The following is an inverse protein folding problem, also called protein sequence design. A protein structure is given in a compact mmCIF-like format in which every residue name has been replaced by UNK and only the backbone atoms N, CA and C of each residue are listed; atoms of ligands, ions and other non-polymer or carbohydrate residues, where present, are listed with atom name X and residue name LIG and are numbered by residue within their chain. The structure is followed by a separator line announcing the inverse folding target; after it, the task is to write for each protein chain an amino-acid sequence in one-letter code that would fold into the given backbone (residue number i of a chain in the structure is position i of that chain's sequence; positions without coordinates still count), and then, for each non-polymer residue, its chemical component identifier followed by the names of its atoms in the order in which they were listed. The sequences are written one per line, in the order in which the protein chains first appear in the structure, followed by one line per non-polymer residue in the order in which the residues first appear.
data_IF_498146906456
#
_entry.id   IF_498146906456
#
_cell.length_a   1.000
_cell.length_b   1.000
_cell.length_c   1.000
_cell.angle_alpha   90.00
_cell.angle_beta   90.00
_cell.angle_gamma   90.00
#
_symmetry.space_group_name_H-M   'P 1'
#
loop_
_entity.id
_entity.type
_entity.pdbx_description
1 polymer ?
#
# COMPACT_ATOMS: atom_id res chain seq x y z
N UNK A 1 -46.45 5.94 7.52
CA UNK A 1 -45.18 6.57 7.50
C UNK A 1 -44.85 6.70 6.29
N UNK A 2 -44.06 8.02 6.18
CA UNK A 2 -43.96 9.04 4.55
C UNK A 2 -42.55 8.70 4.33
N UNK A 3 -42.17 8.17 3.01
CA UNK A 3 -40.85 8.40 3.21
C UNK A 3 -40.14 9.39 2.68
N UNK A 4 -38.41 9.76 3.49
CA UNK A 4 -38.13 10.82 3.60
C UNK A 4 -37.48 10.47 2.40
N UNK A 5 -37.47 11.88 1.48
CA UNK A 5 -36.46 11.61 -0.01
C UNK A 5 -35.40 12.30 0.64
N UNK A 6 -34.21 11.69 0.63
CA UNK A 6 -32.59 11.80 0.79
C UNK A 6 -32.72 13.38 0.23
N UNK A 7 -33.04 13.74 -1.08
CA UNK A 7 -32.68 15.06 -1.13
C UNK A 7 -33.35 15.95 -0.54
N UNK A 8 -34.62 16.23 0.18
CA UNK A 8 -34.90 16.45 0.72
C UNK A 8 -34.60 16.53 2.30
N UNK A 9 -34.24 15.72 3.05
CA UNK A 9 -33.38 16.09 4.02
C UNK A 9 -31.99 16.22 3.79
N UNK A 10 -31.04 15.95 3.11
CA UNK A 10 -29.63 16.93 2.85
C UNK A 10 -30.15 18.35 2.78
N UNK A 11 -31.13 18.79 1.96
CA UNK A 11 -31.46 20.29 1.89
C UNK A 11 -31.77 21.15 3.32
N UNK A 12 -32.14 20.27 3.79
CA UNK A 12 -33.43 20.82 5.02
C UNK A 12 -32.01 20.92 6.04
N UNK A 13 -30.90 19.93 6.00
CA UNK A 13 -29.81 20.15 6.85
C UNK A 13 -29.06 21.07 6.62
N UNK A 14 -28.64 20.85 5.40
CA UNK A 14 -28.01 22.39 4.52
C UNK A 14 -28.38 23.64 4.98
N UNK A 15 -29.52 23.96 4.77
CA UNK A 15 -30.33 24.87 5.16
C UNK A 15 -29.84 24.90 6.73
N UNK A 16 -30.59 24.34 7.71
CA UNK A 16 -30.45 23.85 9.12
C UNK A 16 -28.69 24.51 9.77
N UNK A 17 -27.84 24.32 8.78
CA UNK A 17 -26.58 24.65 9.23
C UNK A 17 -25.74 26.01 8.70
N UNK A 18 -26.97 26.25 7.74
CA UNK A 18 -26.42 27.52 6.75
C UNK A 18 -25.51 27.39 5.80
N UNK A 19 -24.80 26.26 5.11
CA UNK A 19 -24.35 25.83 5.06
C UNK A 19 -24.90 25.96 2.99
N UNK A 20 -26.02 25.96 2.69
CA UNK A 20 -26.22 26.12 1.62
C UNK A 20 -25.84 27.06 0.82
N UNK A 21 -25.28 27.89 1.07
CA UNK A 21 -24.42 28.86 -0.14
C UNK A 21 -23.28 27.89 -0.06
N UNK A 22 -22.49 27.88 0.03
CA UNK A 22 -21.15 27.22 0.26
C UNK A 22 -21.29 25.96 -0.25
N UNK A 23 -22.39 25.49 -0.19
CA UNK A 23 -22.74 23.85 -1.27
C UNK A 23 -22.68 24.86 -2.80
N UNK A 24 -23.40 25.57 -3.06
CA UNK A 24 -23.85 26.07 -4.22
C UNK A 24 -22.10 26.54 -5.17
N UNK A 25 -21.78 27.20 -4.30
CA UNK A 25 -19.85 27.83 -4.78
C UNK A 25 -19.44 26.45 -5.04
N UNK A 26 -19.82 25.34 -4.54
CA UNK A 26 -18.74 24.07 -4.89
C UNK A 26 -18.35 23.34 -6.55
N UNK A 27 -19.73 23.80 -7.45
CA UNK A 27 -20.09 23.71 -8.57
C UNK A 27 -20.45 22.20 -8.31
N UNK A 28 -20.81 21.72 -9.49
CA UNK A 28 -20.98 20.56 -10.16
C UNK A 28 -19.58 19.35 -9.94
N UNK A 29 -19.25 18.08 -9.18
CA UNK A 29 -18.25 17.55 -9.75
C UNK A 29 -18.16 16.74 -10.51
N UNK A 30 -16.90 16.78 -11.22
CA UNK A 30 -16.66 16.57 -12.81
C UNK A 30 -16.63 15.01 -12.72
N UNK A 31 -17.07 14.66 -13.99
CA UNK A 31 -17.58 13.34 -14.05
C UNK A 31 -16.06 12.17 -13.98
N UNK A 32 -14.95 12.91 -14.22
CA UNK A 32 -13.42 12.89 -14.70
C UNK A 32 -12.78 12.96 -12.83
N UNK A 33 -13.28 13.79 -12.42
CA UNK A 33 -12.96 13.72 -10.85
C UNK A 33 -13.15 12.40 -9.62
N UNK A 34 -14.22 11.69 -10.44
CA UNK A 34 -15.11 10.31 -9.60
C UNK A 34 -14.79 9.48 -10.54
N UNK A 35 -14.54 9.21 -11.81
CA UNK A 35 -14.06 8.42 -12.66
C UNK A 35 -12.73 7.77 -11.72
N UNK A 36 -12.97 6.85 -11.01
CA UNK A 36 -12.50 5.89 -10.43
C UNK A 36 -12.10 4.73 -11.43
N UNK A 37 -10.80 4.22 -11.99
CA UNK A 37 -10.06 3.07 -12.75
C UNK A 37 -10.81 2.21 -12.48
N UNK A 38 -11.12 1.10 -12.87
CA UNK A 38 -11.92 -0.16 -12.19
C UNK A 38 -11.03 -1.17 -12.22
N UNK A 39 -10.41 -2.23 -11.04
CA UNK A 39 -9.84 -3.27 -11.10
C UNK A 39 -8.10 -2.56 -10.36
N UNK A 40 -8.72 -1.58 -9.31
CA UNK A 40 -7.25 -1.40 -9.00
C UNK A 40 -7.43 -1.06 -7.64
N UNK A 41 -6.41 -1.63 -6.34
CA UNK A 41 -6.66 -1.44 -4.89
C UNK A 41 -7.38 0.00 -4.35
N UNK A 42 -8.29 -0.30 -3.69
CA UNK A 42 -8.67 1.09 -2.96
C UNK A 42 -8.57 1.42 -1.54
N UNK A 43 -8.71 2.32 -1.05
CA UNK A 43 -8.02 2.70 0.71
C UNK A 43 -9.43 3.33 0.85
N UNK A 44 -9.74 3.29 2.09
CA UNK A 44 -10.40 3.85 2.87
C UNK A 44 -10.80 5.43 2.66
N UNK A 45 -11.87 6.02 2.42
CA UNK A 45 -12.81 7.20 1.92
C UNK A 45 -11.57 8.42 2.37
N UNK A 46 -10.92 8.42 3.76
CA UNK A 46 -10.20 9.38 4.46
C UNK A 46 -9.04 9.26 4.41
N UNK A 47 -8.46 8.17 4.08
CA UNK A 47 -6.59 8.23 3.56
C UNK A 47 -6.49 8.51 1.72
N UNK A 48 -7.63 7.85 1.01
CA UNK A 48 -7.78 7.80 -0.56
C UNK A 48 -7.80 9.74 -0.98
N UNK A 49 -7.98 10.40 -0.70
CA UNK A 49 -7.65 11.68 -1.26
C UNK A 49 -6.08 11.88 -0.82
N UNK A 50 -5.30 11.86 0.12
CA UNK A 50 -4.46 11.84 0.23
C UNK A 50 -3.05 10.50 -0.51
N UNK A 51 -3.30 9.81 -0.90
CA UNK A 51 -2.63 8.77 -1.54
C UNK A 51 -2.78 9.32 -3.23
N UNK A 52 -4.15 9.75 -3.94
CA UNK A 52 -4.47 10.43 -4.89
C UNK A 52 -3.59 11.81 -4.65
N UNK A 53 -3.25 12.69 -3.77
CA UNK A 53 -2.75 13.59 -4.03
C UNK A 53 -0.82 13.46 -4.63
N UNK A 54 -0.74 12.50 -3.85
CA UNK A 54 1.04 12.02 -3.85
C UNK A 54 1.00 11.38 -5.87
N UNK A 55 0.37 10.94 -5.68
CA UNK A 55 0.14 10.43 -7.12
C UNK A 55 -0.09 11.07 -7.84
N UNK A 56 -0.87 12.13 -8.13
CA UNK A 56 -1.07 12.88 -9.58
C UNK A 56 -0.73 14.35 -9.12
N UNK A 57 -0.22 14.35 -8.14
CA UNK A 57 1.00 15.82 -7.78
C UNK A 57 2.45 15.34 -8.87
N UNK A 58 2.51 16.41 -9.81
CA UNK A 58 4.15 16.32 -10.51
C UNK A 58 4.92 16.34 -9.21
N UNK A 59 6.23 15.87 -10.02
CA UNK A 59 7.50 15.48 -8.94
C UNK A 59 8.24 17.15 -8.50
N UNK A 60 8.01 18.10 -9.94
CA UNK A 60 8.58 18.70 -9.36
C UNK A 60 7.35 20.19 -8.59
N UNK A 61 6.33 19.79 -8.55
CA UNK A 61 5.29 20.68 -7.51
C UNK A 61 5.28 19.64 -5.68
N UNK A 62 5.75 18.14 -5.93
CA UNK A 62 4.81 17.44 -4.81
C UNK A 62 5.46 18.11 -3.49
N UNK A 63 6.44 18.68 -3.27
CA UNK A 63 7.22 19.44 -2.01
C UNK A 63 6.38 20.15 -1.26
N UNK A 64 6.53 21.42 -2.55
CA UNK A 64 5.75 22.51 -2.20
C UNK A 64 4.31 22.22 -1.81
N UNK A 65 3.31 21.42 -2.41
CA UNK A 65 2.01 21.07 -2.46
C UNK A 65 1.97 20.62 -0.70
N UNK A 66 2.70 19.28 -0.57
CA UNK A 66 2.88 18.45 0.70
C UNK A 66 3.09 19.94 2.05
N UNK A 67 4.01 20.46 1.73
CA UNK A 67 4.31 21.47 2.74
C UNK A 67 2.99 22.67 3.08
N UNK A 68 2.36 22.80 1.85
CA UNK A 68 1.09 23.41 2.37
C UNK A 68 0.01 23.06 2.70
N UNK A 69 -0.03 21.89 2.57
CA UNK A 69 -0.97 20.41 3.41
C UNK A 69 -0.61 20.58 4.60
N UNK A 70 0.67 20.71 5.02
CA UNK A 70 1.35 20.42 6.49
C UNK A 70 0.66 21.63 7.24
N UNK A 71 1.36 22.49 6.63
CA UNK A 71 1.00 23.85 7.42
C UNK A 71 -0.63 23.97 7.38
N UNK A 72 -1.79 23.74 6.78
CA UNK A 72 -2.93 23.28 6.85
C UNK A 72 -3.57 22.30 7.61
N UNK A 73 -2.24 21.74 8.25
CA UNK A 73 -2.79 20.59 9.41
C UNK A 73 -2.75 19.38 8.89
N UNK A 74 -1.82 19.01 8.05
CA UNK A 74 -2.02 17.29 7.28
C UNK A 74 -0.76 16.73 8.67
N UNK A 75 -1.52 15.63 9.25
CA UNK A 75 -0.66 15.23 10.06
C UNK A 75 0.67 14.53 9.37
N UNK A 76 1.66 14.42 10.17
CA UNK A 76 2.86 13.37 9.87
C UNK A 76 2.51 12.35 9.64
N UNK A 77 1.68 11.22 10.84
CA UNK A 77 1.01 9.61 10.45
C UNK A 77 0.35 9.82 9.27
N UNK A 78 -0.66 10.63 8.79
CA UNK A 78 -1.20 10.42 7.71
C UNK A 78 -0.32 10.53 6.64
N UNK A 79 0.78 11.73 6.37
CA UNK A 79 1.56 11.63 5.17
C UNK A 79 2.03 10.12 5.44
N UNK A 80 2.52 9.66 5.93
CA UNK A 80 3.65 8.42 6.55
C UNK A 80 2.87 7.72 5.65
N UNK A 81 1.32 7.09 5.93
CA UNK A 81 0.09 6.31 5.98
C UNK A 81 0.05 6.48 4.24
N UNK A 82 -0.27 7.35 3.65
CA UNK A 82 -0.33 8.11 2.47
C UNK A 82 0.77 7.43 1.66
N UNK A 83 1.96 7.96 2.06
CA UNK A 83 3.44 7.38 1.13
C UNK A 83 3.18 6.18 1.11
N UNK A 84 3.15 5.24 1.72
CA UNK A 84 2.91 3.96 2.29
C UNK A 84 2.17 2.92 1.30
N UNK A 85 0.94 4.04 1.36
CA UNK A 85 0.01 3.25 0.63
C UNK A 85 0.05 3.57 -0.75
N UNK A 86 0.98 4.74 -1.64
CA UNK A 86 0.61 4.83 -2.65
C UNK A 86 1.87 4.33 -3.42
N UNK A 87 3.28 4.04 -2.83
CA UNK A 87 3.91 3.41 -2.96
C UNK A 87 3.89 1.63 -3.37
N UNK A 88 2.81 0.95 -2.74
CA UNK A 88 2.35 -0.48 -2.97
C UNK A 88 1.53 -0.11 -3.97
N UNK A 89 0.62 0.58 -3.96
CA UNK A 89 -0.21 0.94 -5.57
C UNK A 89 0.26 0.97 -6.69
N UNK A 90 1.26 1.94 -6.36
CA UNK A 90 2.02 2.01 -8.01
C UNK A 90 3.57 2.11 -8.36
N UNK A 91 3.86 1.22 -7.01
CA UNK A 91 5.59 0.83 -7.60
C UNK A 91 5.47 -0.88 -7.37
N UNK A 92 5.89 -1.05 -8.76
CA UNK A 92 5.87 -2.65 -8.75
C UNK A 92 7.24 -3.42 -8.05
N UNK A 93 7.39 -4.41 -7.24
CA UNK A 93 8.14 -5.22 -6.39
C UNK A 93 8.93 -5.92 -7.35
N UNK A 94 8.97 -5.63 -8.69
CA UNK A 94 9.33 -6.78 -9.51
C UNK A 94 10.10 -5.80 -10.88
N UNK A 95 11.42 -6.35 -11.55
CA UNK A 95 11.69 -7.63 -11.53
C UNK A 95 13.01 -8.27 -10.81
N UNK A 96 12.94 -6.92 -9.84
CA UNK A 96 13.88 -6.84 -8.58
C UNK A 96 13.52 -6.29 -7.48
N UNK A 97 12.83 -7.41 -6.42
CA UNK A 97 12.55 -6.52 -4.97
C UNK A 97 13.66 -5.66 -4.40
N UNK A 98 14.12 -4.05 -4.74
CA UNK A 98 14.43 -3.20 -4.55
C UNK A 98 14.94 -1.98 -5.65
N UNK A 99 15.52 -1.20 -6.38
CA UNK A 99 15.80 -0.49 -7.02
C UNK A 99 14.75 0.76 -6.73
N UNK A 100 13.56 0.42 -7.80
CA UNK A 100 12.73 1.59 -7.66
C UNK A 100 11.61 1.46 -6.35
N UNK A 101 11.85 -0.27 -6.18
CA UNK A 101 10.57 -0.54 -4.99
C UNK A 101 11.25 0.00 -3.55
N UNK A 102 12.49 0.36 -3.61
CA UNK A 102 13.02 1.44 -2.54
C UNK A 102 11.86 2.29 -2.31
N UNK A 103 10.73 2.98 -2.78
CA UNK A 103 9.93 3.98 -2.44
C UNK A 103 8.83 3.54 -1.45
N UNK A 104 9.08 2.21 -1.46
CA UNK A 104 8.21 1.33 -0.08
C UNK A 104 9.07 1.09 0.71
N UNK A 105 10.28 0.48 0.47
CA UNK A 105 11.27 -0.05 1.82
C UNK A 105 11.73 0.65 2.38
N UNK A 106 11.79 2.16 1.90
CA UNK A 106 12.67 2.94 3.03
C UNK A 106 11.75 3.63 3.64
N UNK A 107 10.27 3.77 3.50
CA UNK A 107 9.56 4.58 4.28
C UNK A 107 9.71 4.39 5.94
N UNK A 108 9.87 3.28 6.28
CA UNK A 108 9.91 3.10 7.99
C UNK A 108 11.26 3.50 8.28
N UNK A 109 12.66 3.59 7.75
CA UNK A 109 13.59 4.10 7.44
C UNK A 109 13.65 5.87 7.78
N UNK A 110 12.98 6.43 6.73
CA UNK A 110 12.38 7.57 6.22
C UNK A 110 11.77 8.18 8.03
N UNK A 111 11.01 7.28 8.63
CA UNK A 111 10.46 7.66 10.01
C UNK A 111 11.58 7.49 10.93
N UNK A 112 12.44 6.80 10.99
CA UNK A 112 13.10 6.68 12.33
C UNK A 112 14.02 7.89 12.12
N UNK A 113 14.30 8.27 10.87
CA UNK A 113 15.33 9.39 10.62
C UNK A 113 14.79 10.58 10.74
N UNK A 114 13.38 10.91 10.77
CA UNK A 114 12.43 11.90 11.09
C UNK A 114 12.56 11.66 12.65
N UNK A 115 12.45 11.09 13.39
CA UNK A 115 12.02 10.98 14.53
C UNK A 115 13.71 11.28 15.31
N UNK A 116 14.82 10.73 15.09
CA UNK A 116 16.09 11.17 15.31
C UNK A 116 16.89 12.70 15.58
N UNK A 117 16.27 13.10 13.99
CA UNK A 117 16.12 14.74 13.79
C UNK A 117 15.81 15.83 14.74
N UNK A 118 16.58 16.59 14.47
CA UNK A 118 16.39 18.03 15.00
C UNK A 118 14.55 18.56 14.64
N UNK A 119 14.08 18.98 15.64
CA UNK A 119 12.46 19.38 15.89
C UNK A 119 12.62 20.05 14.31
N UNK A 120 13.36 20.93 13.65
CA UNK A 120 12.95 21.72 12.09
C UNK A 120 13.26 21.10 11.02
N UNK A 121 14.18 20.10 11.50
CA UNK A 121 14.74 18.96 10.30
C UNK A 121 13.40 17.86 10.10
N UNK A 122 12.42 17.53 10.98
CA UNK A 122 11.66 16.05 11.21
C UNK A 122 11.06 15.98 9.65
N UNK A 123 10.75 16.87 8.91
CA UNK A 123 10.33 17.01 7.71
C UNK A 123 11.13 16.32 6.73
N UNK A 124 12.04 16.67 6.49
CA UNK A 124 13.20 16.63 5.85
C UNK A 124 13.23 14.79 5.09
N UNK A 125 13.37 13.70 6.07
CA UNK A 125 13.25 12.62 5.36
C UNK A 125 12.04 12.21 4.72
N UNK A 126 11.05 12.14 5.44
CA UNK A 126 9.87 12.00 4.66
C UNK A 126 9.64 12.73 3.33
N UNK A 127 10.08 13.98 3.11
CA UNK A 127 9.56 14.79 1.90
C UNK A 127 10.61 14.13 1.30
N UNK A 128 11.85 13.46 1.66
CA UNK A 128 12.78 13.28 0.98
C UNK A 128 12.17 11.47 0.10
N UNK A 129 11.69 10.98 1.04
CA UNK A 129 10.96 9.79 0.63
C UNK A 129 9.91 10.05 -0.79
N UNK A 130 9.13 11.05 -0.32
CA UNK A 130 8.13 11.84 -1.52
C UNK A 130 8.81 12.02 -2.18
N UNK A 131 9.97 12.74 -2.93
CA UNK A 131 10.67 12.63 -3.83
C UNK A 131 11.04 11.48 -4.53
N UNK A 132 11.51 10.41 -3.25
CA UNK A 132 12.00 9.15 -4.30
C UNK A 132 10.65 8.09 -4.38
N UNK A 133 9.39 8.63 -4.22
CA UNK A 133 8.03 8.08 -4.27
C UNK A 133 7.75 8.28 -6.58
N UNK A 134 7.99 9.52 -6.42
CA UNK A 134 7.60 10.06 -7.48
C UNK A 134 8.89 9.93 -8.28
N UNK A 135 9.81 9.93 -8.01
CA UNK A 135 11.03 9.52 -9.05
C UNK A 135 10.90 7.72 -9.72
N UNK A 136 10.37 6.80 -8.83
CA UNK A 136 10.06 5.62 -8.86
C UNK A 136 8.76 5.01 -9.42
N UNK A 137 7.69 5.87 -8.72
CA UNK A 137 6.15 6.16 -10.06
C UNK A 137 6.73 6.48 -11.48
N UNK A 138 7.49 7.33 -12.17
CA UNK A 138 7.70 7.90 -13.21
C UNK A 138 8.49 6.87 -14.03
N UNK A 139 9.68 5.68 -13.05
CA UNK A 139 10.18 4.99 -13.56
C UNK A 139 9.38 3.62 -13.95
N UNK A 140 8.37 3.08 -12.96
CA UNK A 140 7.16 2.41 -13.02
C UNK A 140 6.42 2.30 -14.39
N UNK A 141 5.91 3.96 -14.28
CA UNK A 141 5.05 3.96 -15.93
C UNK A 141 5.95 3.52 -16.60
N UNK A 142 7.16 4.06 -16.93
CA UNK A 142 7.84 3.66 -18.16
C UNK A 142 8.20 2.12 -18.77
N UNK A 143 7.96 1.02 -17.10
CA UNK A 143 8.30 -0.28 -17.41
C UNK A 143 6.78 -0.74 -17.66
N UNK A 144 5.86 -0.12 -17.54
CA UNK A 144 4.40 -0.94 -17.90
C UNK A 144 3.53 -0.45 -17.05
N UNK A 145 3.78 0.78 -15.96
CA UNK A 145 2.42 1.33 -15.09
C UNK A 145 2.23 0.75 -14.66
N UNK A 146 2.70 -0.54 -13.58
CA UNK A 146 1.95 -1.56 -13.31
C UNK A 146 1.06 -0.91 -11.93
N UNK A 147 -0.03 -1.53 -11.25
CA UNK A 147 -0.54 -1.48 -10.27
C UNK A 147 -0.87 -2.64 -9.17
N UNK A 148 -1.21 -2.51 -7.89
CA UNK A 148 -2.03 -3.50 -6.85
C UNK A 148 -3.36 -3.37 -7.84
N UNK A 149 -3.91 -4.16 -8.39
CA UNK A 149 -5.10 -5.06 -8.48
C UNK A 149 -6.31 -5.04 -7.59
N UNK A 150 -7.35 -4.37 -7.51
CA UNK A 150 -8.43 -4.76 -6.99
C UNK A 150 -8.60 -6.28 -6.25
N UNK A 151 -9.05 -6.50 -5.24
CA UNK A 151 -9.35 -8.18 -4.26
C UNK A 151 -9.86 -8.41 -5.63
N UNK A 152 -9.50 -9.99 -5.69
CA UNK A 152 -10.75 -11.01 -6.21
C UNK A 152 -11.59 -11.54 -5.12
N UNK A 153 -12.68 -10.79 -4.75
CA UNK A 153 -13.41 -11.53 -3.47
C UNK A 153 -14.06 -12.68 -3.73
N UNK A 154 -14.48 -13.22 -5.05
CA UNK A 154 -14.62 -14.35 -5.23
C UNK A 154 -13.75 -15.90 -4.94
N UNK A 155 -12.37 -15.26 -5.03
CA UNK A 155 -11.51 -16.14 -4.62
C UNK A 155 -11.23 -16.17 -3.37
N UNK A 156 -11.86 -15.64 -2.21
CA UNK A 156 -11.36 -15.69 -1.11
C UNK A 156 -11.38 -16.88 -0.24
N UNK A 157 -10.13 -17.59 0.22
CA UNK A 157 -10.93 -18.47 1.24
C UNK A 157 -11.41 -18.45 2.44
N UNK A 158 -12.03 -19.47 2.97
CA UNK A 158 -13.09 -19.01 4.36
C UNK A 158 -11.93 -18.74 5.39
N UNK A 159 -12.00 -18.17 6.33
CA UNK A 159 -11.58 -18.21 7.67
C UNK A 159 -10.87 -19.58 8.12
N UNK A 160 -11.37 -20.48 8.16
CA UNK A 160 -10.87 -21.41 8.61
C UNK A 160 -10.15 -21.88 7.97
N UNK A 161 -9.62 -21.81 6.60
CA UNK A 161 -8.43 -22.31 5.74
C UNK A 161 -7.47 -21.11 5.18
N UNK A 162 -7.98 -20.01 5.67
CA UNK A 162 -6.96 -19.18 5.01
C UNK A 162 -5.16 -19.24 4.86
N UNK A 163 -4.89 -19.48 6.34
CA UNK A 163 -3.66 -19.79 6.66
C UNK A 163 -3.22 -21.10 5.96
N UNK A 164 -3.83 -21.91 6.20
CA UNK A 164 -3.10 -23.40 5.50
C UNK A 164 -2.96 -23.24 3.50
N UNK A 165 -4.20 -22.06 3.34
CA UNK A 165 -4.25 -21.85 2.03
C UNK A 165 -3.09 -20.77 1.42
N UNK A 166 -3.26 -19.65 2.66
CA UNK A 166 -2.02 -18.73 2.25
C UNK A 166 -0.33 -19.65 2.27
N UNK A 167 0.01 -20.41 3.04
CA UNK A 167 1.11 -21.40 3.07
C UNK A 167 1.30 -22.50 1.86
N UNK A 168 -0.07 -23.10 1.27
CA UNK A 168 -0.05 -24.01 -0.02
C UNK A 168 0.56 -22.88 -1.41
N UNK A 169 -0.03 -21.73 -1.24
CA UNK A 169 0.44 -20.72 -2.38
C UNK A 169 1.27 -20.18 -2.93
N UNK A 170 2.07 -20.20 -1.49
CA UNK A 170 3.50 -19.83 -1.03
C UNK A 170 4.24 -20.47 -1.71
N UNK A 171 4.06 -21.60 -1.03
CA UNK A 171 5.23 -23.39 -1.56
C UNK A 171 4.96 -23.41 -2.99
N UNK A 172 3.82 -22.93 -3.45
CA UNK A 172 3.56 -23.57 -5.00
C UNK A 172 4.18 -22.43 -5.88
N UNK A 173 3.98 -21.56 -5.13
CA UNK A 173 4.50 -20.26 -6.28
C UNK A 173 3.46 -19.72 -6.90
N UNK A 174 2.10 -19.68 -6.27
CA UNK A 174 1.40 -19.26 -7.27
C UNK A 174 0.69 -18.03 -6.72
N UNK A 175 0.80 -17.41 -7.71
CA UNK A 175 0.63 -15.54 -7.41
C UNK A 175 -0.94 -15.15 -7.01
N UNK A 176 -1.66 -16.00 -7.50
CA UNK A 176 -3.51 -15.37 -7.61
C UNK A 176 -3.65 -16.30 -6.59
N UNK A 177 -3.83 -17.13 -6.05
CA UNK A 177 -4.06 -18.26 -4.86
C UNK A 177 -3.76 -17.27 -3.54
N UNK A 178 -2.13 -16.72 -3.63
CA UNK A 178 -0.86 -16.06 -2.45
C UNK A 178 -1.73 -14.86 -2.51
N UNK A 179 -2.26 -14.24 -3.50
CA UNK A 179 -2.98 -12.74 -3.03
C UNK A 179 -4.28 -12.96 -2.95
N UNK A 180 -5.17 -13.78 -3.24
CA UNK A 180 -6.43 -14.00 -2.05
C UNK A 180 -6.44 -14.64 -0.85
N UNK A 181 -5.36 -15.55 -0.72
CA UNK A 181 -4.94 -16.11 0.61
C UNK A 181 -4.49 -15.09 1.76
N UNK A 182 -3.63 -14.11 1.61
CA UNK A 182 -3.24 -13.15 2.22
C UNK A 182 -4.07 -11.83 2.55
N UNK A 183 -5.23 -11.82 1.98
CA UNK A 183 -6.54 -10.79 1.99
C UNK A 183 -6.84 -11.59 2.82
N UNK A 184 -7.88 -12.93 2.71
CA UNK A 184 -8.17 -13.52 3.51
C UNK A 184 -7.65 -13.69 5.49
N UNK A 185 -6.36 -13.55 5.23
CA UNK A 185 -5.56 -14.29 6.42
C UNK A 185 -5.38 -12.51 7.08
N UNK A 186 -5.06 -11.31 6.50
CA UNK A 186 -5.33 -9.80 6.82
C UNK A 186 -6.57 -9.63 7.81
N UNK A 187 -7.70 -9.92 6.90
CA UNK A 187 -8.86 -9.64 7.66
C UNK A 187 -9.07 -10.41 8.73
N UNK A 188 -8.91 -11.64 8.37
CA UNK A 188 -9.01 -12.55 9.96
C UNK A 188 -8.36 -12.91 10.88
N UNK A 189 -6.91 -12.62 10.85
CA UNK A 189 -5.90 -12.70 11.83
C UNK A 189 -5.90 -11.46 12.58
N UNK A 190 -4.68 -11.62 13.70
CA UNK A 190 -3.92 -10.37 14.24
C UNK A 190 -2.25 -10.45 13.72
N UNK A 191 -1.95 -9.20 13.85
CA UNK A 191 -1.25 -8.66 13.36
C UNK A 191 0.35 -9.80 13.16
N UNK A 192 0.51 -10.10 14.62
CA UNK A 192 1.67 -11.34 15.04
C UNK A 192 1.36 -13.05 14.47
N UNK A 193 0.30 -12.79 14.14
CA UNK A 193 0.02 -14.34 13.20
C UNK A 193 0.64 -14.16 11.71
N UNK A 194 0.23 -12.61 11.25
CA UNK A 194 0.27 -12.38 9.84
C UNK A 194 2.04 -12.25 9.48
N UNK A 195 2.47 -11.78 10.64
CA UNK A 195 3.83 -11.83 10.57
C UNK A 195 4.95 -13.28 10.67
N UNK A 196 4.09 -14.00 11.58
CA UNK A 196 4.77 -14.98 11.79
C UNK A 196 4.64 -16.26 10.54
N UNK A 197 3.00 -16.01 9.75
CA UNK A 197 3.34 -16.58 8.82
C UNK A 197 4.08 -16.25 7.45
N UNK A 198 4.31 -14.67 7.56
CA UNK A 198 5.18 -14.09 6.36
C UNK A 198 6.74 -14.14 6.71
N UNK A 199 7.35 -14.23 8.06
CA UNK A 199 8.08 -14.39 8.25
C UNK A 199 9.28 -15.66 7.50
N UNK A 200 8.80 -16.58 7.93
CA UNK A 200 9.45 -17.76 7.04
C UNK A 200 9.24 -17.77 5.57
N UNK A 201 8.52 -16.83 4.90
CA UNK A 201 8.60 -16.94 3.48
C UNK A 201 9.30 -15.35 2.95
N UNK A 202 9.32 -14.76 3.69
CA UNK A 202 10.34 -14.03 3.41
C UNK A 202 11.84 -14.54 3.61
N UNK A 203 11.98 -15.01 4.54
CA UNK A 203 13.56 -15.70 4.52
C UNK A 203 14.24 -16.88 4.19
N UNK A 204 13.14 -18.02 2.88
CA UNK A 204 13.10 -19.19 2.41
C UNK A 204 14.26 -18.62 1.36
N UNK A 205 14.38 -17.26 0.21
CA UNK A 205 15.33 -17.52 -0.16
C UNK A 205 16.03 -16.13 -0.19
N UNK A 206 17.24 -16.09 -0.54
CA UNK A 206 18.11 -14.59 -0.75
C UNK A 206 18.33 -13.94 -1.96
N UNK A 207 17.16 -14.46 -2.65
CA UNK A 207 17.15 -13.75 -4.15
C UNK A 207 16.69 -11.80 -4.20
N UNK A 208 17.66 -11.24 -4.32
CA UNK A 208 17.39 -9.65 -4.44
C UNK A 208 18.39 -9.15 -2.92
N UNK A 209 19.68 -9.86 -2.55
CA UNK A 209 20.14 -9.47 -1.34
C UNK A 209 18.86 -9.69 -0.20
N UNK A 210 18.31 -9.85 0.17
CA UNK A 210 17.67 -10.00 1.66
C UNK A 210 16.35 -8.93 1.65
N UNK A 211 16.28 -8.26 0.12
CA UNK A 211 15.43 -6.97 0.14
C UNK A 211 13.48 -7.66 0.80
N UNK A 212 13.36 -8.85 0.20
CA UNK A 212 11.99 -9.33 1.14
C UNK A 212 11.79 -9.41 2.41
N UNK A 213 13.45 -9.61 3.04
CA UNK A 213 12.84 -9.85 4.74
C UNK A 213 12.96 -8.17 4.71
N UNK A 214 13.72 -7.43 4.56
CA UNK A 214 14.33 -5.76 4.74
C UNK A 214 12.28 -5.47 4.18
N UNK A 215 11.54 -5.80 3.02
CA UNK A 215 9.96 -5.44 3.55
C UNK A 215 9.12 -5.88 4.39
N UNK A 216 8.96 -6.70 4.52
CA UNK A 216 8.24 -7.38 5.39
C UNK A 216 8.50 -6.76 7.30
N UNK A 217 10.12 -6.53 7.41
CA UNK A 217 10.29 -5.80 8.79
C UNK A 217 10.10 -4.22 8.49
N UNK A 218 10.01 -3.51 7.39
CA UNK A 218 10.15 -2.21 7.77
C UNK A 218 8.05 -2.09 7.48
N UNK A 219 7.65 -2.63 6.49
CA UNK A 219 6.57 -2.65 6.76
C UNK A 219 5.37 -2.48 7.72
N UNK A 220 5.58 -3.89 8.51
CA UNK A 220 5.32 -4.29 9.79
C UNK A 220 5.60 -3.21 10.92
N UNK A 221 6.59 -2.62 10.89
CA UNK A 221 7.00 -1.09 11.96
C UNK A 221 6.66 0.15 11.36
N UNK A 222 5.84 0.34 10.33
CA UNK A 222 5.58 1.22 9.54
C UNK A 222 3.44 1.15 9.73
N UNK A 223 3.60 -0.23 9.70
CA UNK A 223 1.94 -0.15 10.21
C UNK A 223 1.67 -0.33 11.83
N UNK A 224 2.79 -0.76 12.49
CA UNK A 224 2.34 -0.23 14.48
C UNK A 224 2.77 1.19 14.43
N UNK A 225 3.18 2.26 13.48
CA UNK A 225 3.02 3.80 13.49
C UNK A 225 1.71 4.13 12.67
N UNK A 226 1.58 3.94 11.52
CA UNK A 226 -0.03 3.92 11.14
C UNK A 226 -1.10 3.62 11.00
N UNK A 227 -0.98 2.32 11.80
CA UNK A 227 -2.35 1.06 11.68
C UNK A 227 -2.58 0.31 10.92
N UNK A 228 -3.06 -0.68 11.60
CA UNK A 228 -3.34 -2.26 10.79
C UNK A 228 -4.50 -1.88 9.87
N UNK A 229 -5.19 -0.87 9.70
CA UNK A 229 -6.32 -0.78 8.93
C UNK A 229 -6.02 -0.51 7.62
N UNK A 230 -4.59 -0.51 7.46
CA UNK A 230 -3.92 -0.50 6.28
C UNK A 230 -3.04 -1.40 5.97
N UNK A 231 -3.31 -2.57 6.62
CA UNK A 231 -2.40 -4.08 6.56
C UNK A 231 -2.92 -4.80 4.73
N UNK A 232 -3.93 -4.70 4.38
CA UNK A 232 -4.22 -5.32 3.27
C UNK A 232 -3.54 -5.18 2.00
N UNK A 233 -3.75 -3.54 2.00
CA UNK A 233 -2.74 -3.57 0.30
C UNK A 233 -1.32 -3.95 0.89
N UNK A 234 -0.88 -3.75 1.49
CA UNK A 234 0.59 -3.60 1.90
C UNK A 234 0.86 -4.93 2.15
N UNK A 235 -0.19 -6.02 2.87
CA UNK A 235 0.67 -7.30 2.71
C UNK A 235 0.17 -8.31 1.13
N UNK A 236 -0.39 -8.05 0.73
CA UNK A 236 -0.81 -7.95 -0.37
C UNK A 236 0.28 -7.92 -1.60
N UNK A 237 1.09 -6.78 -1.54
CA UNK A 237 1.89 -6.23 -2.51
C UNK A 237 3.60 -6.85 -1.91
N UNK A 238 3.49 -7.22 -0.34
CA UNK A 238 4.66 -8.20 0.32
C UNK A 238 4.49 -9.38 -0.22
N UNK A 239 3.20 -10.21 -0.66
CA UNK A 239 3.02 -12.05 -1.03
C UNK A 239 3.75 -11.72 -2.48
N UNK A 240 3.40 -10.65 -3.09
CA UNK A 240 3.33 -10.54 -4.63
C UNK A 240 5.62 -10.56 -4.94
N UNK A 241 5.95 -9.65 -3.90
CA UNK A 241 7.43 -9.29 -3.75
C UNK A 241 7.93 -10.63 -3.76
N UNK A 242 7.46 -11.31 -2.42
CA UNK A 242 7.91 -12.75 -1.81
C UNK A 242 8.04 -13.93 -3.04
N UNK A 243 6.72 -13.50 -3.73
CA UNK A 243 7.09 -15.02 -4.73
C UNK A 243 7.44 -14.09 -6.35
N UNK A 244 8.52 -13.24 -5.69
CA UNK A 244 9.78 -12.70 -7.22
C UNK A 244 11.04 -13.83 -7.15
N UNK A 245 10.55 -14.57 -8.27
CA UNK A 245 11.95 -15.82 -8.44
C UNK A 245 12.92 -15.22 -9.83
N UNK A 246 12.98 -13.98 -9.96
CA UNK A 246 13.62 -12.95 -10.89
C UNK A 246 13.49 -13.66 -12.42
N UNK A 247 12.09 -14.23 -12.65
CA UNK A 247 12.07 -14.67 -13.98
C UNK A 247 13.00 -16.35 -14.18
N UNK A 248 13.18 -17.10 -12.92
CA UNK A 248 13.74 -18.21 -13.07
C UNK A 248 12.74 -19.24 -13.15
N UNK A 249 13.13 -20.72 -13.00
CA UNK A 249 12.00 -21.78 -13.02
C UNK A 249 11.17 -21.32 -11.49
N UNK A 250 9.87 -21.75 -11.72
CA UNK A 250 9.09 -22.16 -11.10
C UNK A 250 9.64 -22.79 -9.34
N UNK A 251 9.74 -22.24 -8.47
CA UNK A 251 11.25 -22.78 -7.67
C UNK A 251 10.30 -23.99 -6.79
N UNK A 252 9.19 -24.14 -6.96
CA UNK A 252 8.47 -25.39 -6.41
C UNK A 252 9.11 -26.84 -7.37
N UNK A 253 9.00 -26.55 -8.54
CA UNK A 253 9.31 -27.97 -9.54
C UNK A 253 10.59 -27.87 -9.92
N UNK A 254 12.16 -26.98 -9.37
CA UNK A 254 13.24 -27.23 -9.10
C UNK A 254 14.30 -26.89 -8.20
N UNK A 255 15.21 -27.06 -8.48
CA UNK A 255 16.41 -27.34 -7.49
C UNK A 255 17.24 -26.06 -8.05
N UNK A 256 17.08 -25.14 -7.44
CA UNK A 256 17.93 -23.88 -7.61
C UNK A 256 18.39 -23.48 -6.21
N UNK A 257 19.62 -23.08 -6.30
CA UNK A 257 21.00 -22.65 -5.53
C UNK A 257 20.32 -21.83 -4.77
N UNK A 258 19.08 -20.83 -4.73
CA UNK A 258 19.08 -19.56 -4.00
C UNK A 258 17.82 -20.30 -2.99
N UNK A 259 17.18 -21.24 -3.26
CA UNK A 259 15.93 -22.03 -2.60
C UNK A 259 16.99 -23.01 -1.64
N UNK A 260 18.04 -23.77 -1.78
CA UNK A 260 18.28 -24.36 -0.74
C UNK A 260 18.10 -24.76 0.77
N UNK A 261 18.43 -23.27 1.36
CA UNK A 261 18.24 -23.13 2.53
C UNK A 261 16.98 -23.26 3.06
N UNK A 262 16.13 -22.69 2.01
CA UNK A 262 14.75 -22.57 2.58
C UNK A 262 14.09 -24.39 2.18
N UNK A 263 14.43 -24.85 1.54
CA UNK A 263 14.23 -26.38 1.73
C UNK A 263 14.32 -27.28 2.52
N UNK A 264 15.27 -26.72 3.58
CA UNK A 264 15.77 -27.72 4.87
C UNK A 264 15.75 -27.01 5.61
N UNK A 265 14.55 -26.47 6.08
CA UNK A 265 14.00 -25.81 7.59
C UNK A 265 12.15 -26.58 6.92
#
# INVERSE_FOLDING_TARGET
MIPIQRRSFLNSTAAGLGLAGLLRSLGPLRADETAIAPGIARFSDEIEPLVRFLENTPRDKVIEETARKIKAGLSYRQLLAALLLAGVRNVQPRPSVGFKFHAVLVVNSAHLASLSGLDEERWLPILWAVDNFKSSQARDEQEGNWTLPAVDEAALPSAANCSSELRRALEQWDEAAADAAITSVVRELGANHVFDLLAEYAARDFRSIGHKVIYLSNAFRTLQTIGWEYAEPVARSLVYALLNHNGEPNPASGELAPDASGKMN
#
